data_IF_512460053874
#
_entry.id   IF_512460053874
#
_cell.length_a   1.000
_cell.length_b   1.000
_cell.length_c   1.000
_cell.angle_alpha   90.00
_cell.angle_beta   90.00
_cell.angle_gamma   90.00
#
_symmetry.space_group_name_H-M   'P 1'
#
loop_
_entity.id
_entity.type
_entity.pdbx_description
1 polymer ?
#
# COMPACT_ATOMS: atom_id res chain seq x y z
N UNK A 1 -12.21 17.37 80.19
CA UNK A 1 -10.56 16.64 79.21
C UNK A 1 -11.57 16.23 78.19
N UNK A 2 -11.39 16.29 77.52
CA UNK A 2 -12.10 16.25 76.22
C UNK A 2 -10.99 15.73 74.98
N UNK A 3 -10.61 14.41 74.46
CA UNK A 3 -9.56 14.02 73.33
C UNK A 3 -10.61 13.64 72.08
N UNK A 4 -10.24 15.00 71.27
CA UNK A 4 -10.07 14.91 70.04
C UNK A 4 -9.25 13.79 68.97
N UNK A 5 -9.70 13.22 68.42
CA UNK A 5 -9.10 12.09 67.36
C UNK A 5 -8.16 12.93 65.99
N UNK A 6 -7.17 12.96 65.96
CA UNK A 6 -7.02 13.45 64.42
C UNK A 6 -7.26 12.43 63.55
N UNK A 7 -7.93 13.00 62.85
CA UNK A 7 -7.87 12.44 61.07
C UNK A 7 -6.93 12.70 60.03
N UNK A 8 -5.81 11.82 60.19
CA UNK A 8 -4.89 11.93 58.64
C UNK A 8 -5.62 11.45 57.28
N UNK A 9 -5.41 12.72 56.41
CA UNK A 9 -5.80 12.44 55.51
C UNK A 9 -4.94 11.80 54.80
N UNK A 10 -4.76 10.32 53.87
CA UNK A 10 -4.03 9.85 53.34
C UNK A 10 -3.99 10.20 51.64
N UNK A 11 -3.45 11.02 51.33
CA UNK A 11 -3.25 11.77 49.99
C UNK A 11 -2.94 10.48 48.78
N UNK A 12 -3.95 9.66 47.76
CA UNK A 12 -3.61 8.82 46.87
C UNK A 12 -2.88 9.70 45.68
N UNK A 13 -1.91 9.65 45.27
CA UNK A 13 -1.04 10.11 44.34
C UNK A 13 -1.01 8.71 43.26
N UNK A 14 -2.15 9.11 42.28
CA UNK A 14 -2.19 8.25 40.89
C UNK A 14 -1.56 9.02 40.27
N UNK A 15 -0.25 7.80 39.90
CA UNK A 15 0.87 8.62 39.16
C UNK A 15 0.16 8.14 37.43
N UNK A 16 0.01 8.86 36.41
CA UNK A 16 -0.29 8.33 35.60
C UNK A 16 1.29 8.44 34.68
N UNK A 17 1.67 6.68 34.57
CA UNK A 17 2.88 6.69 33.48
C UNK A 17 2.85 7.23 32.08
N UNK A 18 3.76 7.70 31.15
CA UNK A 18 3.84 8.24 30.14
C UNK A 18 3.86 7.09 29.35
N UNK A 19 2.50 6.94 28.60
CA UNK A 19 2.56 5.87 27.31
C UNK A 19 3.49 6.39 25.89
N UNK A 20 4.88 5.87 26.37
CA UNK A 20 5.92 6.22 25.28
C UNK A 20 5.12 5.72 24.08
N UNK A 21 4.32 6.43 22.90
CA UNK A 21 4.12 5.83 21.18
C UNK A 21 5.84 5.55 20.97
N UNK A 22 5.85 4.40 20.43
CA UNK A 22 6.88 4.01 20.03
C UNK A 22 6.99 4.45 18.60
N UNK A 23 8.02 5.37 18.07
CA UNK A 23 7.88 6.13 16.59
C UNK A 23 8.66 5.23 15.80
N UNK A 24 7.61 4.03 14.91
CA UNK A 24 8.35 3.14 14.24
C UNK A 24 9.84 3.49 13.81
N UNK A 25 11.00 3.09 13.91
CA UNK A 25 12.53 3.71 13.13
C UNK A 25 11.78 3.74 11.65
N UNK A 26 12.55 4.93 10.90
CA UNK A 26 12.24 5.10 9.58
C UNK A 26 12.89 3.63 9.08
N UNK A 27 12.06 3.05 7.97
CA UNK A 27 12.60 1.67 7.29
C UNK A 27 13.69 2.68 6.21
N UNK A 28 14.74 1.64 6.20
CA UNK A 28 15.97 2.48 5.28
C UNK A 28 15.06 2.65 4.17
N UNK A 29 16.12 3.41 3.49
CA UNK A 29 15.11 3.92 1.99
C UNK A 29 15.47 2.36 1.20
N UNK A 30 14.75 1.78 0.56
CA UNK A 30 14.32 -0.05 -0.31
C UNK A 30 14.36 -0.89 0.30
N UNK A 31 13.92 -0.81 1.65
CA UNK A 31 12.85 -2.10 2.48
C UNK A 31 11.69 -1.47 2.67
N UNK A 32 10.76 -2.10 1.71
CA UNK A 32 9.19 -2.04 1.87
C UNK A 32 8.69 -2.59 3.13
N UNK A 33 7.27 -1.61 3.72
CA UNK A 33 6.45 -2.99 3.88
C UNK A 33 5.82 -3.82 3.65
N UNK A 34 5.52 -4.97 4.27
CA UNK A 34 5.23 -6.08 3.35
C UNK A 34 3.38 -6.02 3.98
N UNK A 35 2.54 -6.36 3.29
CA UNK A 35 1.17 -6.27 3.51
C UNK A 35 0.63 -8.09 3.19
N UNK A 36 0.04 -8.80 3.97
CA UNK A 36 -1.07 -10.17 3.59
C UNK A 36 -2.03 -9.95 3.11
N UNK A 37 -3.03 -10.58 2.36
CA UNK A 37 -4.08 -10.13 2.66
C UNK A 37 -4.85 -11.88 1.85
N UNK A 38 -5.72 -12.55 2.65
CA UNK A 38 -6.30 -13.50 2.31
C UNK A 38 -7.23 -13.63 1.14
N UNK A 39 -7.60 -14.77 0.43
CA UNK A 39 -8.04 -14.54 -0.37
C UNK A 39 -9.80 -14.79 0.30
N UNK A 40 -10.98 -13.96 -0.13
CA UNK A 40 -12.01 -13.70 0.75
C UNK A 40 -13.50 -14.14 0.06
N UNK A 41 -13.14 -15.09 -1.21
CA UNK A 41 -13.95 -15.72 -2.12
C UNK A 41 -14.07 -13.99 -2.77
N UNK A 42 -14.60 -13.28 -3.31
CA UNK A 42 -14.75 -12.42 -3.77
C UNK A 42 -13.63 -11.94 -4.28
N UNK A 43 -12.67 -10.81 -3.70
CA UNK A 43 -11.34 -10.57 -4.21
C UNK A 43 -10.08 -11.81 -3.81
N UNK A 44 -9.39 -12.09 -4.59
CA UNK A 44 -8.77 -12.75 -4.98
C UNK A 44 -7.49 -12.91 -3.99
N UNK A 45 -6.96 -11.68 -4.40
CA UNK A 45 -5.83 -11.34 -3.53
C UNK A 45 -4.41 -11.94 -4.01
N UNK A 46 -3.32 -12.36 -3.32
CA UNK A 46 -2.05 -13.02 -3.92
C UNK A 46 -1.48 -13.31 -2.58
N UNK A 47 -0.89 -14.56 -2.52
CA UNK A 47 -0.05 -15.15 -1.68
C UNK A 47 1.33 -14.25 -1.49
N UNK A 48 1.75 -13.41 -3.11
CA UNK A 48 2.58 -12.33 -2.86
C UNK A 48 2.24 -11.34 -1.73
N UNK A 49 3.03 -10.58 -1.03
CA UNK A 49 2.70 -9.64 -0.12
C UNK A 49 2.87 -7.95 -1.02
N UNK A 50 1.93 -7.38 -0.75
CA UNK A 50 1.82 -5.97 -1.37
C UNK A 50 3.00 -5.37 -0.28
N UNK A 51 3.85 -4.53 -1.51
CA UNK A 51 5.00 -3.74 -0.58
C UNK A 51 4.84 -2.62 -0.89
N UNK A 52 4.89 -1.91 0.23
CA UNK A 52 4.73 -0.02 0.59
C UNK A 52 5.99 0.55 0.86
N UNK A 53 6.62 0.59 0.00
CA UNK A 53 7.84 2.03 -0.14
C UNK A 53 7.49 3.38 0.42
N UNK A 54 7.80 4.01 1.43
CA UNK A 54 7.24 5.58 2.15
C UNK A 54 8.52 6.36 1.97
N UNK A 55 8.21 6.96 1.16
CA UNK A 55 8.96 8.47 1.39
C UNK A 55 10.25 8.50 -0.02
N UNK A 56 9.68 7.64 -1.05
CA UNK A 56 10.49 7.50 -2.25
C UNK A 56 11.18 8.88 -2.27
N UNK A 57 12.74 9.00 -2.64
CA UNK A 57 13.36 10.02 -3.12
C UNK A 57 12.81 10.79 -3.91
N UNK A 58 12.41 11.50 -4.70
CA UNK A 58 12.18 11.84 -6.04
C UNK A 58 13.07 13.25 -6.05
N UNK A 59 13.53 13.30 -7.13
CA UNK A 59 14.12 14.42 -7.89
C UNK A 59 13.00 15.57 -8.85
N UNK A 60 13.23 17.07 -8.46
CA UNK A 60 12.83 18.19 -8.89
C UNK A 60 11.24 18.34 -8.32
N UNK A 61 10.62 18.98 -9.23
CA UNK A 61 9.41 19.17 -8.35
C UNK A 61 8.11 19.02 -8.96
N UNK A 62 7.99 18.31 -10.07
CA UNK A 62 7.39 17.65 -11.05
C UNK A 62 7.50 16.09 -10.17
N UNK A 63 6.60 15.82 -9.22
CA UNK A 63 6.37 14.45 -8.61
C UNK A 63 6.21 13.53 -9.61
N UNK A 64 4.85 13.62 -10.26
CA UNK A 64 4.44 12.62 -11.29
C UNK A 64 5.34 12.61 -12.45
N UNK A 65 5.89 13.15 -13.04
CA UNK A 65 7.41 13.09 -14.47
C UNK A 65 8.43 12.89 -13.48
N UNK A 66 9.19 12.60 -12.06
CA UNK A 66 9.75 12.06 -10.83
C UNK A 66 9.38 10.48 -10.96
N UNK A 67 8.19 9.94 -10.63
CA UNK A 67 7.67 8.78 -10.62
C UNK A 67 7.80 7.89 -11.76
N UNK A 68 7.38 8.80 -13.00
CA UNK A 68 7.39 7.80 -14.21
C UNK A 68 8.73 7.47 -14.68
N UNK A 69 9.57 8.53 -14.36
CA UNK A 69 11.15 8.20 -14.98
C UNK A 69 11.68 7.00 -13.79
N UNK A 70 11.32 7.13 -12.74
CA UNK A 70 11.81 6.55 -12.07
C UNK A 70 11.19 4.69 -12.42
N UNK A 71 9.92 4.66 -12.51
CA UNK A 71 9.65 3.13 -12.86
C UNK A 71 10.21 2.67 -14.32
N UNK A 72 10.16 3.74 -15.39
CA UNK A 72 10.36 3.65 -16.83
C UNK A 72 12.09 2.70 -16.92
N UNK A 73 12.73 4.05 -15.81
CA UNK A 73 13.83 3.41 -15.37
C UNK A 73 14.42 1.96 -14.96
N UNK A 74 13.46 1.59 -14.15
CA UNK A 74 13.05 0.03 -13.44
C UNK A 74 12.47 -0.94 -14.34
N UNK A 75 12.00 -0.53 -15.42
CA UNK A 75 11.52 -1.54 -16.41
C UNK A 75 9.94 -1.14 -15.95
N UNK A 76 9.07 -0.64 -15.59
CA UNK A 76 7.85 -0.25 -15.56
C UNK A 76 7.50 0.30 -15.77
N UNK A 77 7.18 0.54 -17.23
CA UNK A 77 6.74 1.32 -17.98
C UNK A 77 5.33 2.20 -17.74
N UNK A 78 4.94 3.41 -17.21
CA UNK A 78 3.93 4.39 -16.85
C UNK A 78 3.30 4.00 -17.80
N UNK A 79 1.55 4.07 -17.18
CA UNK A 79 0.73 4.21 -18.13
C UNK A 79 -0.27 5.23 -18.30
N UNK A 80 -0.13 5.61 -17.09
CA UNK A 80 -1.60 6.81 -16.56
C UNK A 80 -1.37 7.63 -15.16
N UNK A 81 -1.74 8.37 -15.80
CA UNK A 81 -1.82 9.31 -14.20
C UNK A 81 -3.42 9.60 -13.73
N UNK A 82 -3.81 9.26 -12.78
CA UNK A 82 -4.91 9.61 -12.31
C UNK A 82 -5.02 9.56 -10.88
N UNK A 83 -6.68 9.12 -10.19
CA UNK A 83 -6.64 8.70 -8.89
C UNK A 83 -6.88 7.06 -8.58
N UNK A 84 -7.77 6.71 -7.90
CA UNK A 84 -7.66 5.18 -7.23
C UNK A 84 -9.42 5.32 -7.41
N UNK A 85 -9.81 4.31 -8.23
CA UNK A 85 -11.02 3.98 -7.89
C UNK A 85 -11.85 3.81 -6.56
N UNK A 86 -13.05 4.06 -6.27
CA UNK A 86 -13.80 4.62 -4.83
C UNK A 86 -14.20 3.23 -4.77
N UNK A 87 -14.71 2.60 -5.69
CA UNK A 87 -15.25 0.91 -5.53
C UNK A 87 -14.03 -0.45 -5.92
N UNK A 88 -13.89 -1.19 -4.75
CA UNK A 88 -12.89 -2.66 -4.80
C UNK A 88 -12.84 -3.12 -6.68
N UNK A 89 -11.87 -3.34 -6.93
CA UNK A 89 -10.90 -3.97 -8.10
C UNK A 89 -9.91 -4.27 -7.61
N UNK A 90 -9.16 -4.86 -8.63
CA UNK A 90 -8.18 -5.85 -8.97
C UNK A 90 -7.73 -6.35 -10.79
N UNK A 91 -6.57 -6.41 -10.54
CA UNK A 91 -6.05 -6.73 -12.16
C UNK A 91 -5.92 -8.26 -12.01
N UNK A 92 -6.21 -9.11 -12.74
CA UNK A 92 -6.09 -10.60 -12.57
C UNK A 92 -5.17 -10.79 -13.31
N UNK A 93 -4.48 -10.22 -14.02
CA UNK A 93 -3.55 -10.21 -15.29
C UNK A 93 -2.56 -9.73 -15.11
N UNK A 94 -2.51 -8.62 -14.45
CA UNK A 94 -0.90 -7.96 -14.30
C UNK A 94 -1.03 -7.56 -12.54
N UNK A 95 0.61 -7.33 -12.41
CA UNK A 95 0.82 -6.52 -11.52
C UNK A 95 0.73 -4.78 -11.82
N UNK A 96 0.28 -4.09 -10.26
CA UNK A 96 0.96 -2.74 -10.29
C UNK A 96 1.52 -1.89 -9.86
N UNK A 97 1.85 -1.11 -10.05
CA UNK A 97 2.57 0.19 -9.05
C UNK A 97 1.82 1.63 -8.85
N UNK A 98 1.88 1.92 -8.06
CA UNK A 98 0.95 2.87 -7.84
C UNK A 98 1.97 3.96 -7.24
N UNK A 99 2.46 5.24 -7.63
CA UNK A 99 3.55 6.29 -6.88
C UNK A 99 2.39 7.75 -6.61
N UNK A 100 2.03 8.46 -5.51
CA UNK A 100 1.58 8.67 -5.24
C UNK A 100 2.07 10.59 -5.31
N UNK A 101 1.82 11.11 -6.37
CA UNK A 101 2.55 12.43 -6.65
C UNK A 101 2.07 13.85 -6.65
N UNK A 102 0.92 13.47 -5.86
CA UNK A 102 0.48 14.56 -5.19
C UNK A 102 -1.03 14.10 -4.37
N UNK A 103 -1.07 15.14 -3.25
CA UNK A 103 -2.07 14.86 -2.32
C UNK A 103 -2.28 13.82 -1.22
N UNK A 104 -3.28 13.23 -0.63
CA UNK A 104 -2.91 12.29 -0.02
C UNK A 104 -4.37 11.51 -0.33
N UNK A 105 -4.44 10.26 0.53
CA UNK A 105 -5.56 9.08 0.52
C UNK A 105 -5.61 7.80 1.73
N UNK A 106 -6.52 7.78 1.84
CA UNK A 106 -6.75 5.81 2.43
C UNK A 106 -7.01 5.34 1.43
N UNK A 107 -6.51 3.92 0.99
CA UNK A 107 -6.49 3.42 0.27
C UNK A 107 -6.91 1.85 1.17
N UNK A 108 -8.06 1.38 1.05
CA UNK A 108 -8.14 -0.10 1.33
C UNK A 108 -7.89 -1.11 0.58
N UNK A 109 -6.61 -1.89 1.01
CA UNK A 109 -5.97 -2.84 0.05
C UNK A 109 -6.45 -4.58 1.13
N UNK A 110 -6.60 -5.35 0.12
CA UNK A 110 -7.00 -6.45 0.66
C UNK A 110 -8.54 -6.93 0.39
N UNK A 111 -9.82 -5.89 0.11
CA UNK A 111 -11.13 -6.38 -0.16
C UNK A 111 -11.75 -5.68 1.70
N UNK A 112 -13.41 -6.11 1.49
CA UNK A 112 -13.74 -5.37 2.63
C UNK A 112 -13.18 -5.61 3.86
N UNK A 113 -12.34 -6.66 4.01
CA UNK A 113 -11.65 -7.79 5.56
C UNK A 113 -10.30 -7.28 5.02
N UNK A 114 -9.78 -6.30 4.40
CA UNK A 114 -8.63 -6.07 3.92
C UNK A 114 -8.15 -4.75 5.37
N UNK A 115 -7.40 -3.66 5.03
CA UNK A 115 -6.23 -2.61 5.77
C UNK A 115 -6.89 -1.44 5.36
N UNK A 116 -6.93 -0.69 5.92
CA UNK A 116 -6.82 0.53 5.91
C UNK A 116 -5.36 1.49 5.62
N UNK A 117 -4.86 1.80 4.15
CA UNK A 117 -3.27 2.37 4.56
C UNK A 117 -3.39 3.69 4.15
N UNK A 118 -3.14 5.00 4.74
CA UNK A 118 -2.57 6.32 4.48
C UNK A 118 -1.73 5.97 3.43
N UNK A 119 -2.02 7.13 2.66
CA UNK A 119 -0.62 7.20 1.67
C UNK A 119 -0.52 8.59 1.14
N UNK A 120 0.30 9.25 1.27
CA UNK A 120 1.29 10.58 1.15
C UNK A 120 1.89 10.48 -0.39
N UNK A 121 2.53 11.92 -1.16
CA UNK A 121 3.02 12.35 -1.66
C UNK A 121 4.44 11.58 -1.42
N UNK A 122 5.09 10.72 -2.50
CA UNK A 122 6.40 10.09 -2.60
C UNK A 122 6.63 8.47 -1.86
N UNK A 123 5.13 8.17 -1.62
CA UNK A 123 5.18 6.89 -1.42
C UNK A 123 4.28 5.78 -2.50
N UNK A 124 5.24 4.51 -2.39
CA UNK A 124 4.23 4.06 -3.55
C UNK A 124 4.48 2.12 -2.94
N UNK A 125 2.77 2.07 -3.66
CA UNK A 125 2.34 0.71 -3.39
C UNK A 125 2.41 -0.06 -4.63
N UNK A 126 3.24 -1.36 -4.57
CA UNK A 126 3.08 -2.83 -5.37
C UNK A 126 1.98 -3.54 -5.11
N UNK A 127 1.15 -3.84 -5.81
CA UNK A 127 0.26 -4.54 -5.94
C UNK A 127 0.22 -5.50 -6.29
N UNK A 128 0.70 -7.19 -6.24
CA UNK A 128 0.72 -8.22 -6.56
C UNK A 128 -0.79 -8.32 -7.82
N UNK A 129 -0.47 -9.33 -8.66
CA UNK A 129 -2.16 -9.67 -9.70
C UNK A 129 -3.13 -9.98 -8.32
N UNK A 130 -4.25 -10.07 -8.92
CA UNK A 130 -5.44 -9.81 -8.02
C UNK A 130 -5.63 -9.65 -6.45
N UNK A 131 -4.59 -8.60 -6.28
CA UNK A 131 -5.35 -7.24 -4.92
C UNK A 131 -6.05 -6.93 -5.34
N UNK A 132 -6.83 -6.46 -3.91
CA UNK A 132 -8.36 -5.92 -3.97
C UNK A 132 -7.31 -4.14 -4.09
N UNK A 133 -8.23 -3.29 -4.27
CA UNK A 133 -7.88 -2.24 -3.31
C UNK A 133 -9.31 -1.04 -4.18
N UNK A 134 -8.92 -0.25 -2.95
CA UNK A 134 -10.10 1.11 -3.19
C UNK A 134 -9.61 2.46 -2.67
N UNK A 135 -9.71 3.13 -3.12
CA UNK A 135 -9.88 5.04 -2.40
C UNK A 135 -11.59 4.77 -1.57
N UNK A 136 -10.68 5.05 -0.20
CA UNK A 136 -11.83 5.75 0.75
C UNK A 136 -12.16 6.65 0.87
N UNK A 137 -11.06 7.74 1.39
CA UNK A 137 -11.03 8.97 1.26
C UNK A 137 -9.54 9.82 0.18
N UNK A 138 -9.75 10.78 -0.30
CA UNK A 138 -8.43 11.50 -0.88
C UNK A 138 -8.87 13.00 -0.71
N UNK A 139 -7.65 13.37 -0.52
CA UNK A 139 -7.50 15.22 -0.64
C UNK A 139 -8.10 15.55 -2.34
N UNK A 140 -8.35 16.30 -2.85
CA UNK A 140 -8.98 17.05 -3.91
C UNK A 140 -7.81 16.82 -5.12
N UNK A 141 -6.44 17.24 -4.66
CA UNK A 141 -5.77 17.43 -5.42
C UNK A 141 -4.49 15.64 -5.78
N UNK A 142 -5.59 14.67 -5.26
CA UNK A 142 -5.11 13.50 -4.94
C UNK A 142 -4.34 12.46 -6.30
N UNK A 143 -3.50 12.62 -6.99
CA UNK A 143 -2.78 12.38 -8.09
C UNK A 143 -2.15 10.88 -7.97
N UNK A 144 -2.15 9.95 -8.99
CA UNK A 144 -1.19 8.16 -8.51
C UNK A 144 -0.95 8.44 -10.24
N UNK A 145 0.31 7.84 -10.13
CA UNK A 145 1.44 7.48 -11.46
C UNK A 145 1.03 5.79 -11.45
N UNK A 146 0.31 5.66 -12.47
CA UNK A 146 0.26 3.95 -12.46
C UNK A 146 1.47 3.30 -13.80
N UNK A 147 2.05 2.58 -13.15
CA UNK A 147 2.72 1.73 -14.12
C UNK A 147 3.01 0.25 -14.06
N UNK A 148 3.09 -0.78 -15.01
CA UNK A 148 2.70 -2.26 -15.09
C UNK A 148 4.24 -2.79 -15.51
N UNK A 149 4.41 -3.90 -15.22
CA UNK A 149 5.70 -5.00 -15.90
C UNK A 149 5.72 -4.89 -17.37
N UNK A 150 6.42 -5.10 -18.21
CA UNK A 150 6.88 -5.48 -19.59
C UNK A 150 5.74 -6.62 -19.80
N UNK A 151 4.71 -6.32 -20.79
CA UNK A 151 3.61 -7.23 -21.28
C UNK A 151 2.85 -7.79 -20.36
N UNK A 152 2.57 -6.70 -19.72
CA UNK A 152 1.41 -6.66 -18.98
C UNK A 152 0.44 -5.38 -18.87
N UNK A 153 0.87 -4.53 -19.60
CA UNK A 153 0.12 -3.30 -19.79
C UNK A 153 -1.68 -3.57 -20.31
N UNK A 154 -1.37 -4.58 -21.04
CA UNK A 154 -3.58 -5.06 -21.58
C UNK A 154 -3.86 -5.28 -20.32
N UNK A 155 -4.31 -5.15 -19.31
CA UNK A 155 -4.13 -5.49 -17.74
C UNK A 155 -6.09 -5.09 -17.89
N UNK A 156 -6.73 -6.00 -17.26
CA UNK A 156 -8.09 -6.22 -17.14
C UNK A 156 -8.05 -5.65 -15.70
N UNK A 157 -9.68 -4.43 -15.50
CA UNK A 157 -9.87 -3.92 -14.42
C UNK A 157 -10.80 -4.85 -13.62
N UNK A 158 -11.40 -5.87 -12.95
CA UNK A 158 -11.97 -6.35 -12.61
C UNK A 158 -12.63 -5.92 -11.22
N UNK A 159 -14.21 -5.63 -11.62
CA UNK A 159 -13.92 -5.22 -9.91
C UNK A 159 -15.07 -6.55 -9.05
N UNK A 160 -15.04 -6.36 -7.72
CA UNK A 160 -15.22 -6.99 -7.03
C UNK A 160 -16.78 -8.18 -7.83
N UNK A 161 -16.70 -9.12 -7.55
CA UNK A 161 -17.69 -9.97 -8.30
C UNK A 161 -17.49 -11.84 -7.84
N UNK A 162 -17.85 -12.26 -7.06
CA UNK A 162 -18.11 -13.52 -6.79
C UNK A 162 -17.78 -14.65 -7.95
N UNK A 163 -18.77 -13.63 -9.01
CA UNK A 163 -18.80 -15.50 -10.26
C UNK A 163 -17.65 -14.86 -11.19
N UNK A 164 -16.78 -13.46 -11.18
CA UNK A 164 -15.66 -13.80 -11.64
C UNK A 164 -14.24 -14.68 -11.26
N UNK A 165 -14.55 -14.79 -9.77
CA UNK A 165 -13.68 -14.94 -8.72
C UNK A 165 -12.37 -16.01 -9.44
N UNK A 166 -13.33 -17.36 -9.47
CA UNK A 166 -12.93 -18.55 -10.15
C UNK A 166 -11.44 -18.35 -11.37
N UNK A 167 -12.29 -17.94 -12.50
CA UNK A 167 -11.40 -17.57 -13.55
C UNK A 167 -10.44 -15.90 -13.20
N UNK A 168 -10.76 -15.09 -12.22
CA UNK A 168 -9.65 -14.70 -11.50
C UNK A 168 -8.60 -15.22 -11.27
N UNK A 169 -8.59 -16.42 -10.56
CA UNK A 169 -7.47 -16.83 -9.99
C UNK A 169 -6.75 -17.65 -10.97
N UNK A 170 -7.25 -18.64 -11.89
CA UNK A 170 -6.60 -18.91 -13.23
C UNK A 170 -5.71 -17.89 -14.17
N UNK A 171 -6.47 -16.59 -13.96
CA UNK A 171 -5.48 -15.71 -15.02
C UNK A 171 -4.18 -15.30 -13.73
N UNK A 172 -4.81 -15.10 -12.55
CA UNK A 172 -3.65 -14.67 -11.36
C UNK A 172 -2.64 -15.97 -11.51
N UNK A 173 -2.60 -17.13 -11.07
CA UNK A 173 -1.94 -18.20 -11.69
C UNK A 173 -0.54 -17.95 -12.64
N UNK A 174 -1.03 -17.06 -13.73
CA UNK A 174 -0.40 -17.06 -14.96
C UNK A 174 0.56 -15.93 -15.17
N UNK A 175 0.47 -15.45 -14.62
CA UNK A 175 0.98 -13.73 -14.30
C UNK A 175 2.08 -13.82 -13.89
N UNK A 176 3.22 -13.30 -15.05
CA UNK A 176 4.94 -13.56 -14.85
C UNK A 176 5.17 -12.70 -13.56
N UNK A 177 6.44 -13.07 -12.54
CA UNK A 177 6.55 -12.80 -11.39
C UNK A 177 8.02 -11.23 -12.44
N UNK A 178 7.75 -10.34 -11.88
CA UNK A 178 8.91 -9.33 -12.14
C UNK A 178 9.91 -9.46 -12.21
N UNK A 179 10.90 -9.33 -12.75
CA UNK A 179 12.90 -9.53 -12.53
C UNK A 179 12.96 -8.24 -11.79
N UNK A 180 12.31 -6.82 -12.13
CA UNK A 180 12.61 -6.00 -11.11
C UNK A 180 11.58 -5.37 -10.03
N UNK A 181 12.53 -4.50 -9.49
CA UNK A 181 11.64 -3.78 -8.43
C UNK A 181 11.20 -2.19 -9.14
N UNK A 182 10.07 -2.02 -9.25
CA UNK A 182 9.76 -0.54 -9.72
C UNK A 182 10.45 0.74 -8.97
N UNK A 183 10.86 0.32 -7.92
CA UNK A 183 11.85 1.38 -6.89
C UNK A 183 13.02 1.75 -7.02
N UNK A 184 13.46 -0.11 -6.46
CA UNK A 184 14.82 0.02 -6.65
C UNK A 184 15.76 -0.75 -7.26
N UNK A 185 15.00 -1.30 -8.69
CA UNK A 185 15.55 -2.20 -9.57
C UNK A 185 15.70 -3.51 -9.45
N UNK A 186 16.73 -4.09 -10.39
CA UNK A 186 16.97 -5.13 -10.25
C UNK A 186 17.85 -5.80 -9.28
N UNK A 187 18.32 -4.58 -7.66
CA UNK A 187 19.07 -5.07 -6.74
C UNK A 187 17.63 -4.94 -5.11
N UNK A 188 16.53 -4.71 -6.13
CA UNK A 188 15.90 -4.25 -5.24
C UNK A 188 14.93 -5.58 -4.30
N UNK A 189 13.84 -5.35 -3.43
CA UNK A 189 12.92 -6.46 -2.87
C UNK A 189 12.38 -6.98 -3.18
N UNK A 190 11.70 -6.80 -4.23
CA UNK A 190 10.86 -7.45 -4.90
C UNK A 190 11.10 -8.66 -5.39
N UNK A 191 12.54 -8.98 -6.34
CA UNK A 191 12.98 -10.22 -6.84
C UNK A 191 13.18 -10.92 -5.42
N UNK A 192 12.94 -10.60 -4.29
CA UNK A 192 13.80 -11.51 -3.37
C UNK A 192 12.18 -11.82 -2.47
N UNK A 193 10.82 -10.92 -2.49
CA UNK A 193 10.36 -11.14 -1.47
C UNK A 193 9.24 -12.13 -2.94
N UNK A 194 8.99 -11.68 -3.99
CA UNK A 194 8.04 -12.34 -4.57
C UNK A 194 8.47 -13.58 -5.37
N UNK A 195 8.45 -15.01 -4.60
CA UNK A 195 8.84 -15.91 -4.94
C UNK A 195 7.39 -17.22 -4.78
#
# INVERSE_FOLDING_TARGET
>A
MSHRPSLSILSLVLGLAPTTVALAAPVGAGQPEQLHFADDGVIPNSQLPVLLYRQVPLEGTDRAAALERLFANNAWPPQWRYGVYSYHHYHPNAHEVLGVARGQATLRLGGEQGQDVAVTVGDVVVLPAGTGHRNLESSADFLVVGAYPPDQQDFITQRADPTAHGRSLELIAQVPVPTTDPVTGRAGALPGLWR
#
